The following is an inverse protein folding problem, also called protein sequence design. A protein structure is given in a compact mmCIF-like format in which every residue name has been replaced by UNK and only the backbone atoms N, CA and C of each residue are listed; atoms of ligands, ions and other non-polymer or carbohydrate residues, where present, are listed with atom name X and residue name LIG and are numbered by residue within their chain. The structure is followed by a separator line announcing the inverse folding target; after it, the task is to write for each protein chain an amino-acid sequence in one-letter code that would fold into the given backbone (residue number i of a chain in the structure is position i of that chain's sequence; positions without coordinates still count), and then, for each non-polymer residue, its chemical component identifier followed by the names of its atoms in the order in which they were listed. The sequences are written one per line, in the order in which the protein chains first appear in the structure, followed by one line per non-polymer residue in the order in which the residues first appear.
data_IF_442529398782
#
_entry.id   IF_442529398782
#
_cell.length_a   1.000
_cell.length_b   1.000
_cell.length_c   1.000
_cell.angle_alpha   90.00
_cell.angle_beta   90.00
_cell.angle_gamma   90.00
#
_symmetry.space_group_name_H-M   'P 1'
#
loop_
_entity.id
_entity.type
_entity.pdbx_description
1 polymer ?
#
# COMPACT_ATOMS: atom_id res chain seq x y z
N UNK A 1 -16.72 -15.23 15.22
CA UNK A 1 -16.23 -14.55 14.88
C UNK A 1 -15.06 -14.64 13.40
N UNK A 2 -15.77 -14.45 11.86
CA UNK A 2 -14.55 -14.71 11.12
C UNK A 2 -13.32 -13.63 11.51
N UNK A 3 -12.54 -14.44 12.08
CA UNK A 3 -10.88 -13.52 11.77
C UNK A 3 -10.40 -12.93 10.67
N UNK A 4 -10.21 -11.83 10.83
CA UNK A 4 -9.88 -10.50 9.58
C UNK A 4 -8.60 -10.99 9.63
N UNK A 5 -8.09 -11.09 7.98
CA UNK A 5 -6.16 -10.93 7.91
C UNK A 5 -6.33 -9.80 7.07
N UNK A 6 -5.35 -9.03 7.14
CA UNK A 6 -4.27 -8.12 6.27
C UNK A 6 -4.65 -8.15 4.80
N UNK A 7 -4.62 -9.64 4.60
CA UNK A 7 -4.53 -9.55 2.84
C UNK A 7 -5.85 -9.06 2.09
N UNK A 8 -7.03 -9.40 3.00
CA UNK A 8 -8.32 -8.91 2.74
C UNK A 8 -8.89 -7.94 2.85
N UNK A 9 -7.73 -6.97 3.39
CA UNK A 9 -8.49 -5.41 3.63
C UNK A 9 -8.68 -4.94 2.63
N UNK A 10 -9.71 -4.06 2.16
CA UNK A 10 -10.31 -3.68 1.32
C UNK A 10 -11.22 -2.54 1.96
N UNK A 11 -10.75 -1.18 2.28
CA UNK A 11 -11.49 -0.19 3.02
C UNK A 11 -12.46 0.29 1.98
N UNK A 12 -13.53 1.38 2.80
CA UNK A 12 -14.33 2.14 1.15
C UNK A 12 -14.28 3.34 2.28
N UNK A 13 -14.08 4.34 1.58
CA UNK A 13 -14.82 5.41 1.43
C UNK A 13 -15.54 6.20 0.84
N UNK A 14 -15.42 7.48 1.46
CA UNK A 14 -16.88 8.39 0.46
C UNK A 14 -16.45 8.81 -0.87
N UNK A 15 -17.22 8.45 -2.33
CA UNK A 15 -16.99 9.23 -3.02
C UNK A 15 -16.21 10.31 -3.14
N UNK A 16 -15.34 10.47 -3.84
CA UNK A 16 -14.98 12.02 -3.93
C UNK A 16 -13.99 12.12 -5.68
N UNK A 17 -15.36 12.52 -6.83
CA UNK A 17 -15.08 11.59 -7.81
C UNK A 17 -14.46 13.32 -8.63
N UNK A 18 -12.93 13.03 -9.25
CA UNK A 18 -11.89 14.26 -9.85
C UNK A 18 -12.46 14.05 -11.10
N UNK A 19 -13.09 13.38 -11.85
CA UNK A 19 -13.25 13.14 -13.78
C UNK A 19 -14.84 12.43 -13.37
N UNK A 20 -15.18 12.59 -14.75
CA UNK A 20 -16.89 12.16 -15.10
C UNK A 20 -16.39 10.45 -15.53
N UNK A 21 -17.64 9.94 -14.92
CA UNK A 21 -17.36 8.34 -16.06
C UNK A 21 -16.91 8.53 -17.24
N UNK A 22 -16.15 7.73 -17.53
CA UNK A 22 -15.33 7.59 -18.43
C UNK A 22 -14.43 8.33 -19.11
N UNK A 23 -13.99 9.19 -18.28
CA UNK A 23 -12.80 10.14 -18.66
C UNK A 23 -11.84 9.59 -17.97
N UNK A 24 -11.45 8.53 -17.09
CA UNK A 24 -10.64 7.73 -16.87
C UNK A 24 -11.30 6.62 -16.72
N UNK A 25 -10.47 5.51 -17.43
CA UNK A 25 -10.73 3.81 -17.49
C UNK A 25 -9.49 3.21 -17.18
N UNK A 26 -10.03 2.47 -16.12
CA UNK A 26 -8.62 1.83 -15.36
C UNK A 26 -9.64 0.19 -15.82
N UNK A 27 -8.31 -1.30 -15.91
CA UNK A 27 -9.19 -2.32 -15.96
C UNK A 27 -8.04 -2.97 -14.61
N UNK A 28 -8.89 -4.47 -13.76
CA UNK A 28 -7.92 -5.30 -13.02
C UNK A 28 -7.65 -6.53 -13.81
N UNK A 29 -5.98 -6.89 -13.66
CA UNK A 29 -5.72 -7.93 -13.55
C UNK A 29 -4.72 -8.79 -12.94
N UNK A 30 -4.70 -9.71 -13.08
CA UNK A 30 -4.08 -11.36 -11.83
C UNK A 30 -4.32 -10.44 -10.01
N UNK A 31 -5.45 -11.45 -10.04
CA UNK A 31 -6.10 -11.34 -8.90
C UNK A 31 -5.62 -11.87 -7.38
N UNK A 32 -4.00 -12.47 -7.30
CA UNK A 32 -3.91 -12.98 -6.51
C UNK A 32 -3.89 -12.97 -4.77
N UNK A 33 -3.62 -11.58 -4.70
CA UNK A 33 -3.66 -10.29 -3.32
C UNK A 33 -5.01 -9.76 -3.40
N UNK A 34 -5.71 -9.79 -2.04
CA UNK A 34 -6.95 -9.35 -1.84
C UNK A 34 -6.57 -7.99 -1.91
N UNK A 35 -5.88 -7.15 -1.95
CA UNK A 35 -5.81 -5.81 -2.15
C UNK A 35 -6.31 -5.03 -3.13
N UNK A 36 -6.02 -5.70 -4.47
CA UNK A 36 -7.29 -5.14 -5.66
C UNK A 36 -8.40 -4.89 -5.26
N UNK A 37 -9.11 -5.40 -4.13
CA UNK A 37 -10.35 -4.55 -3.74
C UNK A 37 -10.42 -3.28 -3.26
N UNK A 38 -9.43 -3.31 -2.38
CA UNK A 38 -9.01 -1.69 -2.01
C UNK A 38 -8.47 -0.58 -3.05
N UNK A 39 -7.27 -1.32 -3.98
CA UNK A 39 -7.12 -1.03 -5.03
C UNK A 39 -8.58 -0.26 -5.99
N UNK A 40 -9.31 -0.78 -6.29
CA UNK A 40 -10.49 -1.30 -7.19
C UNK A 40 -11.12 -0.09 -6.44
N UNK A 41 -11.70 -0.25 -5.65
CA UNK A 41 -12.55 0.86 -4.79
C UNK A 41 -12.06 2.29 -4.56
N UNK A 42 -10.93 2.56 -4.23
CA UNK A 42 -10.34 3.52 -4.14
C UNK A 42 -10.08 4.66 -5.41
N UNK A 43 -9.93 3.63 -6.66
CA UNK A 43 -10.09 4.61 -8.07
C UNK A 43 -11.96 4.56 -8.35
N UNK A 44 -12.70 4.13 -8.16
CA UNK A 44 -13.87 3.80 -8.47
C UNK A 44 -14.59 5.55 -7.21
N UNK A 45 -13.94 5.69 -6.46
CA UNK A 45 -14.49 6.72 -5.32
C UNK A 45 -13.66 7.74 -5.97
N UNK A 46 -13.07 7.60 -6.76
CA UNK A 46 -11.71 8.96 -7.20
C UNK A 46 -12.88 8.98 -8.56
N UNK A 47 -13.74 8.46 -9.23
CA UNK A 47 -14.51 8.55 -10.12
C UNK A 47 -13.75 7.54 -11.48
N UNK A 48 -12.84 7.00 -11.58
CA UNK A 48 -12.47 6.07 -12.66
C UNK A 48 -13.99 4.88 -12.90
N UNK A 49 -13.30 4.37 -14.23
CA UNK A 49 -14.37 3.77 -14.59
C UNK A 49 -13.48 2.25 -14.83
N UNK A 50 -14.09 1.19 -14.04
CA UNK A 50 -13.55 -0.01 -14.12
C UNK A 50 -14.00 -0.95 -15.38
N UNK A 51 -13.64 -1.15 -16.41
CA UNK A 51 -13.92 -1.89 -17.42
C UNK A 51 -13.69 -3.16 -18.03
N UNK A 52 -12.56 -3.73 -17.24
CA UNK A 52 -11.97 -5.66 -17.61
C UNK A 52 -11.43 -5.77 -16.37
N UNK A 53 -11.80 -6.97 -16.17
CA UNK A 53 -11.34 -8.06 -15.16
C UNK A 53 -10.14 -9.22 -15.90
N UNK A 54 -9.29 -9.64 -15.56
CA UNK A 54 -8.41 -10.98 -16.28
C UNK A 54 -8.14 -11.26 -14.89
N UNK A 55 -7.98 -12.82 -14.87
CA UNK A 55 -7.50 -13.15 -14.11
C UNK A 55 -7.10 -14.99 -15.11
N UNK A 56 -6.01 -15.78 -14.70
CA UNK A 56 -6.02 -17.49 -15.53
C UNK A 56 -6.73 -17.91 -14.63
N UNK A 57 -7.46 -17.69 -12.90
CA UNK A 57 -8.43 -18.60 -12.16
C UNK A 57 -9.52 -17.85 -12.53
N UNK A 58 -10.59 -18.64 -13.13
CA UNK A 58 -11.94 -18.67 -13.70
C UNK A 58 -12.70 -18.05 -11.81
N UNK A 59 -12.42 -18.79 -10.65
CA UNK A 59 -12.90 -18.53 -9.78
C UNK A 59 -12.47 -17.24 -9.03
N UNK A 60 -11.44 -16.68 -9.36
CA UNK A 60 -11.28 -15.54 -8.98
C UNK A 60 -11.77 -14.29 -9.48
N UNK A 61 -11.60 -14.18 -10.46
CA UNK A 61 -12.50 -13.67 -12.06
C UNK A 61 -14.36 -13.74 -11.21
N UNK A 62 -14.57 -14.66 -10.91
CA UNK A 62 -16.29 -14.98 -10.54
C UNK A 62 -16.37 -14.48 -9.03
N UNK A 63 -15.78 -14.09 -8.39
CA UNK A 63 -15.04 -13.58 -6.75
C UNK A 63 -15.25 -12.37 -7.50
N UNK A 64 -14.64 -11.49 -8.25
CA UNK A 64 -14.25 -9.96 -8.52
C UNK A 64 -15.54 -9.34 -9.08
N UNK A 65 -15.98 -10.63 -9.99
CA UNK A 65 -17.20 -10.12 -10.80
C UNK A 65 -18.25 -9.98 -9.49
N UNK A 66 -18.57 -10.81 -8.64
CA UNK A 66 -19.74 -10.81 -7.65
C UNK A 66 -19.58 -9.08 -7.25
N UNK A 67 -18.37 -8.66 -6.35
CA UNK A 67 -17.98 -7.63 -6.04
C UNK A 67 -18.26 -6.09 -6.63
N UNK A 68 -18.25 -6.53 -7.82
CA UNK A 68 -17.97 -5.44 -9.42
C UNK A 68 -18.90 -5.92 -10.21
N UNK A 69 -20.28 -6.15 -10.37
CA UNK A 69 -20.95 -6.66 -11.43
C UNK A 69 -21.07 -5.88 -12.71
N UNK A 70 -20.71 -4.60 -12.73
CA UNK A 70 -20.61 -3.98 -14.01
C UNK A 70 -19.92 -4.16 -15.08
N UNK A 71 -18.61 -4.45 -14.56
CA UNK A 71 -16.65 -5.35 -14.82
C UNK A 71 -16.80 -6.16 -16.05
N UNK A 72 -16.29 -6.33 -17.21
CA UNK A 72 -16.62 -6.92 -18.28
C UNK A 72 -15.36 -7.98 -18.40
N UNK A 73 -15.86 -9.16 -18.39
CA UNK A 73 -14.39 -10.26 -18.51
C UNK A 73 -13.85 -10.41 -19.38
N UNK A 74 -12.33 -10.21 -19.60
CA UNK A 74 -11.38 -9.94 -20.82
C UNK A 74 -11.48 -11.95 -20.78
N UNK A 75 -11.21 -11.85 -21.99
CA UNK A 75 -10.97 -13.57 -22.99
C UNK A 75 -9.63 -13.66 -22.56
N UNK A 76 -8.78 -13.10 -22.64
CA UNK A 76 -7.47 -12.95 -22.55
C UNK A 76 -6.85 -11.81 -21.64
N UNK A 77 -5.31 -12.01 -21.07
CA UNK A 77 -4.92 -10.09 -20.98
C UNK A 77 -3.97 -9.55 -22.47
N UNK A 78 -4.27 -10.10 -23.26
CA UNK A 78 -3.72 -9.44 -24.57
C UNK A 78 -5.17 -8.77 -24.83
N UNK A 79 -6.26 -9.04 -24.71
CA UNK A 79 -7.67 -8.44 -24.45
C UNK A 79 -7.70 -7.44 -23.99
N UNK A 80 -7.53 -7.19 -22.90
CA UNK A 80 -7.54 -6.52 -21.72
C UNK A 80 -5.72 -5.52 -21.95
N UNK A 81 -5.19 -5.47 -22.32
CA UNK A 81 -3.97 -4.75 -22.31
C UNK A 81 -4.03 -3.95 -23.81
N UNK A 82 -4.91 -4.51 -25.03
CA UNK A 82 -4.68 -4.72 -26.15
C UNK A 82 -5.64 -2.85 -26.36
N UNK A 83 -6.63 -3.24 -25.25
CA UNK A 83 -7.88 -2.09 -25.49
C UNK A 83 -7.61 -0.66 -24.99
N UNK A 84 -8.06 -0.33 -26.41
CA UNK A 84 -7.46 1.42 -26.52
C UNK A 84 -8.07 2.50 -25.53
N UNK A 85 -8.93 2.33 -25.19
CA UNK A 85 -9.55 3.17 -23.89
C UNK A 85 -9.52 2.63 -22.33
N UNK A 86 -8.60 2.09 -22.31
CA UNK A 86 -7.85 1.70 -20.83
C UNK A 86 -6.71 2.73 -20.59
N UNK A 87 -6.81 3.14 -19.88
CA UNK A 87 -5.93 4.51 -19.37
C UNK A 87 -4.85 3.78 -18.39
N UNK A 88 -5.22 2.66 -17.18
CA UNK A 88 -4.57 2.07 -16.37
C UNK A 88 -5.03 1.02 -16.22
N UNK A 89 -4.08 -0.05 -15.96
CA UNK A 89 -4.12 -1.10 -15.21
C UNK A 89 -3.35 -1.39 -13.87
N UNK A 90 -4.39 -1.83 -12.97
CA UNK A 90 -4.54 -2.44 -11.88
C UNK A 90 -4.29 -4.07 -11.27
N UNK A 91 -2.90 -4.40 -10.51
CA UNK A 91 -2.49 -5.72 -10.89
C UNK A 91 -1.95 -5.90 -8.93
N UNK A 92 -2.54 -7.29 -8.55
CA UNK A 92 -2.50 -7.67 -7.12
C UNK A 92 -1.78 -9.37 -7.78
N UNK A 93 -1.01 -8.80 -8.58
CA UNK A 93 -0.17 -10.42 -9.05
C UNK A 93 0.66 -10.80 -7.83
N UNK A 94 1.27 -12.44 -7.89
CA UNK A 94 2.08 -12.74 -7.28
C UNK A 94 3.66 -11.91 -6.99
N UNK A 95 3.91 -11.77 -5.76
CA UNK A 95 4.98 -10.55 -5.77
C UNK A 95 5.76 -10.51 -6.71
N UNK A 96 6.50 -11.66 -7.33
CA UNK A 96 7.60 -11.74 -7.72
C UNK A 96 7.22 -11.48 -9.31
N UNK A 97 5.35 -11.81 -9.84
CA UNK A 97 4.97 -11.63 -11.16
C UNK A 97 4.43 -9.87 -11.71
N UNK A 98 4.57 -9.31 -10.21
CA UNK A 98 4.16 -7.84 -10.41
C UNK A 98 4.80 -7.07 -11.19
N UNK A 99 6.38 -6.77 -11.11
CA UNK A 99 6.79 -6.61 -12.26
C UNK A 99 6.80 -6.99 -13.70
N UNK A 100 7.11 -8.56 -13.88
CA UNK A 100 6.52 -8.65 -15.57
C UNK A 100 4.85 -7.99 -15.93
N UNK A 101 4.24 -8.24 -14.76
CA UNK A 101 2.86 -7.74 -15.32
C UNK A 101 2.99 -6.17 -15.74
N UNK A 102 3.39 -5.37 -15.27
CA UNK A 102 3.58 -3.69 -15.12
C UNK A 102 4.70 -3.56 -16.44
N UNK A 103 5.48 -4.49 -16.91
CA UNK A 103 6.71 -4.09 -17.78
C UNK A 103 5.48 -4.41 -19.20
N UNK A 104 4.42 -5.45 -19.09
CA UNK A 104 3.70 -5.23 -20.73
C UNK A 104 2.63 -4.33 -20.37
N UNK A 105 1.89 -3.86 -18.93
CA UNK A 105 1.27 -2.85 -19.03
C UNK A 105 1.65 -1.47 -19.85
N UNK A 106 2.73 -1.41 -19.40
CA UNK A 106 3.16 -0.56 -19.72
C UNK A 106 3.92 -0.04 -21.69
N UNK A 107 4.55 -1.30 -22.21
CA UNK A 107 4.55 -1.90 -22.93
C UNK A 107 3.34 -1.56 -23.87
N UNK A 108 2.27 -1.92 -23.71
CA UNK A 108 0.87 -1.92 -23.78
C UNK A 108 0.23 -0.27 -23.97
N UNK A 109 1.01 0.46 -23.66
CA UNK A 109 0.99 2.20 -23.38
C UNK A 109 0.07 2.20 -22.84
N UNK A 110 0.01 1.34 -21.11
CA UNK A 110 -1.12 2.40 -20.11
C UNK A 110 -0.38 2.48 -18.90
N UNK A 111 -0.39 2.92 -17.82
CA UNK A 111 -0.05 3.31 -17.04
C UNK A 111 -0.43 1.74 -16.18
N UNK A 112 0.57 1.28 -14.73
CA UNK A 112 0.39 0.37 -14.15
C UNK A 112 0.39 0.92 -12.66
N UNK A 113 -0.46 0.53 -11.59
CA UNK A 113 -0.98 0.21 -10.62
C UNK A 113 -0.86 -0.70 -9.43
N UNK A 114 0.29 -1.35 -8.70
CA UNK A 114 0.25 -2.76 -8.54
C UNK A 114 -0.12 -2.62 -7.12
N UNK A 115 0.05 -3.71 -6.55
CA UNK A 115 0.20 -4.00 -5.03
C UNK A 115 1.49 -3.94 -4.51
N UNK A 116 1.76 -3.60 -3.35
CA UNK A 116 2.92 -3.63 -2.60
C UNK A 116 3.42 -5.09 -2.26
N UNK A 117 4.48 -5.68 -2.44
CA UNK A 117 5.92 -5.11 -2.87
C UNK A 117 5.71 -5.45 -3.98
N UNK A 118 6.29 -4.14 -5.13
CA UNK A 118 6.00 -4.43 -6.53
C UNK A 118 7.31 -5.12 -7.01
N UNK A 119 8.28 -5.38 -6.25
CA UNK A 119 9.51 -6.53 -6.67
C UNK A 119 10.33 -7.37 -5.55
N UNK A 120 10.95 -8.22 -6.15
CA UNK A 120 11.01 -9.17 -5.36
C UNK A 120 12.75 -9.25 -5.27
N UNK A 121 13.48 -8.79 -6.39
CA UNK A 121 15.16 -8.48 -6.79
C UNK A 121 15.29 -6.28 -7.32
N UNK A 122 16.41 -6.60 -7.19
CA UNK A 122 17.05 -5.59 -7.85
C UNK A 122 17.19 -4.91 -9.12
N UNK A 123 16.85 -6.21 -9.80
CA UNK A 123 16.98 -6.51 -11.59
C UNK A 123 15.26 -6.37 -12.18
N UNK A 124 14.49 -6.45 -11.08
CA UNK A 124 12.64 -6.00 -11.73
C UNK A 124 12.56 -4.72 -11.48
N UNK A 125 13.11 -4.27 -10.23
CA UNK A 125 13.57 -2.46 -10.24
C UNK A 125 13.83 -1.87 -11.44
N UNK A 126 14.84 -2.35 -11.31
CA UNK A 126 15.99 -1.67 -12.91
C UNK A 126 15.04 -1.74 -13.97
N UNK A 127 14.32 -2.92 -14.21
CA UNK A 127 13.55 -3.45 -15.40
C UNK A 127 12.45 -2.12 -15.62
N UNK A 128 12.39 -2.02 -14.39
CA UNK A 128 10.87 -0.97 -14.09
C UNK A 128 11.27 0.25 -14.32
N UNK A 129 12.28 0.94 -13.88
CA UNK A 129 13.00 2.11 -13.93
C UNK A 129 13.40 2.69 -15.49
N UNK A 130 14.24 1.29 -16.00
CA UNK A 130 14.20 1.62 -17.77
C UNK A 130 12.77 1.64 -18.57
N UNK A 131 11.84 0.48 -17.93
CA UNK A 131 10.31 0.41 -18.84
C UNK A 131 9.74 1.74 -18.74
N UNK A 132 9.86 2.49 -17.74
CA UNK A 132 9.48 4.17 -16.86
C UNK A 132 10.02 5.58 -18.15
N UNK A 133 11.24 5.46 -18.24
CA UNK A 133 12.02 6.07 -18.71
C UNK A 133 11.77 5.78 -20.58
N UNK A 134 11.52 4.89 -21.12
CA UNK A 134 11.52 4.44 -22.90
C UNK A 134 10.08 5.12 -22.81
N UNK A 135 8.73 4.28 -21.56
CA UNK A 135 7.52 4.83 -22.65
C UNK A 135 6.51 5.92 -21.96
N UNK A 136 7.39 6.79 -20.54
CA UNK A 136 6.62 7.98 -20.28
C UNK A 136 5.79 7.16 -19.44
N UNK A 137 5.38 6.15 -19.36
CA UNK A 137 4.31 5.38 -18.30
C UNK A 137 4.53 5.75 -17.18
N UNK A 138 3.90 5.29 -16.21
CA UNK A 138 4.06 5.65 -14.56
C UNK A 138 3.82 4.04 -13.93
N UNK A 139 4.37 3.76 -13.22
CA UNK A 139 4.59 3.06 -12.32
C UNK A 139 4.58 2.98 -10.94
N UNK A 140 2.57 3.00 -10.28
CA UNK A 140 2.34 3.03 -9.27
C UNK A 140 2.45 1.70 -8.37
N UNK A 141 2.17 2.11 -6.46
CA UNK A 141 2.66 1.19 -5.67
C UNK A 141 1.76 1.55 -4.95
N UNK A 142 0.68 0.72 -4.63
CA UNK A 142 -0.23 0.74 -3.90
C UNK A 142 0.34 0.31 -2.10
N UNK A 143 0.69 1.10 -1.36
CA UNK A 143 1.31 1.24 0.15
C UNK A 143 0.31 1.78 0.95
N UNK A 144 -0.82 0.55 1.05
CA UNK A 144 -2.15 0.61 1.62
C UNK A 144 -2.10 1.34 3.26
N UNK A 145 -1.23 0.73 3.67
CA UNK A 145 -0.93 1.66 5.29
C UNK A 145 -0.79 2.89 5.48
N UNK A 146 -0.95 3.64 4.18
CA UNK A 146 -0.63 5.54 4.44
C UNK A 146 -1.94 5.48 3.74
N UNK A 147 -2.07 5.36 2.41
CA UNK A 147 -2.86 5.63 0.80
C UNK A 147 -4.30 5.26 1.60
N UNK A 148 -4.27 4.41 2.20
CA UNK A 148 -6.17 3.75 2.83
C UNK A 148 -6.11 3.74 4.12
N UNK A 149 -5.74 4.96 4.73
CA UNK A 149 -6.14 4.71 6.23
C UNK A 149 -5.86 6.75 6.62
N UNK A 150 -7.50 6.74 7.06
CA UNK A 150 -7.37 8.18 7.18
C UNK A 150 -6.72 8.92 8.50
N UNK A 151 -6.25 8.18 9.23
CA UNK A 151 -5.08 8.38 10.38
C UNK A 151 -3.73 8.76 9.85
N UNK A 152 -3.81 8.17 8.60
CA UNK A 152 -2.04 8.46 8.62
C UNK A 152 -2.02 9.63 7.13
N UNK A 153 -3.34 9.49 6.54
CA UNK A 153 -3.55 11.05 5.92
C UNK A 153 -3.17 12.32 6.20
N UNK A 154 -4.50 12.28 7.88
CA UNK A 154 -4.37 13.51 8.86
C UNK A 154 -2.99 13.70 9.27
N UNK A 155 -2.12 12.65 9.55
CA UNK A 155 -0.80 13.23 10.37
C UNK A 155 0.00 13.78 9.04
N UNK A 156 0.03 13.45 7.48
CA UNK A 156 0.58 14.03 6.48
C UNK A 156 -0.09 15.46 6.48
N UNK A 157 -1.11 15.76 6.56
CA UNK A 157 -1.66 17.38 6.92
C UNK A 157 -1.33 17.83 7.80
N UNK A 158 -0.65 17.13 9.06
CA UNK A 158 -0.79 18.53 10.52
C UNK A 158 0.99 18.30 10.41
N UNK A 159 1.72 17.21 9.88
CA UNK A 159 3.11 17.55 9.43
C UNK A 159 3.64 18.89 8.68
N UNK A 160 2.44 18.55 7.70
CA UNK A 160 2.90 19.90 6.17
C UNK A 160 2.19 21.39 7.63
N UNK A 161 1.30 21.48 7.92
CA UNK A 161 0.96 22.23 8.40
C UNK A 161 1.96 23.16 9.51
N UNK A 162 3.37 22.38 9.99
CA UNK A 162 4.14 22.38 11.26
C UNK A 162 3.60 21.85 12.46
N UNK A 163 2.63 21.09 12.67
CA UNK A 163 1.97 20.73 13.88
C UNK A 163 2.94 20.96 14.83
N UNK A 164 4.27 19.59 14.42
CA UNK A 164 5.19 19.23 15.51
C UNK A 164 6.42 19.59 15.18
N UNK A 165 6.05 21.32 14.31
CA UNK A 165 7.93 21.67 13.95
C UNK A 165 8.19 20.05 12.11
N UNK A 166 10.13 20.37 12.42
CA UNK A 166 10.63 19.50 11.95
C UNK A 166 10.59 18.11 12.43
N UNK A 167 10.15 17.16 11.26
CA UNK A 167 10.53 16.10 11.82
C UNK A 167 12.10 15.37 12.09
N UNK A 168 12.43 14.40 13.22
CA UNK A 168 13.57 14.51 13.70
C UNK A 168 13.88 12.54 13.46
N UNK A 169 12.70 11.84 13.95
CA UNK A 169 12.37 10.71 14.22
C UNK A 169 11.01 9.53 13.95
N UNK A 170 10.87 8.65 13.15
CA UNK A 170 9.73 8.08 12.89
C UNK A 170 9.84 6.40 13.23
N UNK A 171 9.27 6.13 14.27
CA UNK A 171 8.82 4.32 14.76
C UNK A 171 7.62 3.99 13.41
N UNK A 172 7.78 2.89 13.39
CA UNK A 172 6.41 2.15 12.47
C UNK A 172 6.09 0.94 13.42
N UNK A 173 5.22 0.24 13.55
CA UNK A 173 5.16 -0.97 13.74
C UNK A 173 4.17 -1.73 12.82
N UNK A 174 4.33 -2.90 11.99
CA UNK A 174 3.54 -3.26 11.28
C UNK A 174 2.90 -4.97 11.87
N UNK A 175 2.80 -4.66 13.01
CA UNK A 175 2.09 -6.52 13.34
C UNK A 175 1.19 -6.74 12.59
N UNK A 176 1.01 -7.94 11.92
CA UNK A 176 -0.14 -8.70 11.04
C UNK A 176 -0.44 -9.80 11.28
N UNK A 177 -1.76 -10.65 11.39
CA UNK A 177 -2.29 -12.04 11.94
C UNK A 177 -1.77 -12.72 10.56
N UNK A 178 -0.76 -13.62 11.14
CA UNK A 178 -0.86 -14.79 9.69
C UNK A 178 -2.13 -15.50 8.63
N UNK A 179 -2.64 -15.67 9.75
CA UNK A 179 -4.12 -16.63 9.20
C UNK A 179 -3.73 -17.77 8.04
N UNK A 180 -2.88 -18.00 8.91
CA UNK A 180 -1.92 -19.64 7.65
C UNK A 180 -2.69 -20.34 6.89
N UNK A 181 -4.05 -21.02 7.47
CA UNK A 181 -5.34 -21.47 6.56
C UNK A 181 -5.77 -21.34 6.11
N UNK A 182 -5.79 -19.88 5.63
CA UNK A 182 -6.04 -19.08 4.68
C UNK A 182 -5.12 -18.64 3.48
N UNK A 183 -4.25 -18.86 3.85
CA UNK A 183 -3.26 -18.15 2.73
C UNK A 183 -2.73 -19.16 1.59
N UNK A 184 -2.62 -18.52 0.18
CA UNK A 184 -2.28 -19.27 -0.61
C UNK A 184 -0.69 -19.88 -0.66
N UNK A 185 -0.13 -20.75 -0.78
CA UNK A 185 1.50 -22.09 -1.14
C UNK A 185 2.52 -20.76 -0.93
N UNK A 186 1.98 -19.63 -2.72
CA UNK A 186 3.39 -18.89 -2.95
C UNK A 186 3.22 -18.21 -1.90
N UNK A 187 2.88 -17.62 -0.90
CA UNK A 187 3.36 -16.93 0.19
C UNK A 187 4.25 -17.51 1.33
N UNK A 188 4.16 -18.84 0.98
CA UNK A 188 5.39 -19.59 2.48
C UNK A 188 6.30 -19.88 1.22
N UNK A 189 6.59 -18.83 0.29
CA UNK A 189 7.69 -19.50 -0.71
C UNK A 189 8.90 -18.68 -0.88
N UNK A 190 10.08 -17.92 -0.40
CA UNK A 190 10.72 -16.63 -0.26
C UNK A 190 10.81 -15.69 -2.01
N UNK A 191 11.32 -16.56 -2.57
CA UNK A 191 11.04 -16.55 -3.65
C UNK A 191 10.06 -15.53 -4.65
N UNK A 192 9.02 -16.08 -4.12
CA UNK A 192 7.64 -15.99 -5.01
C UNK A 192 6.95 -14.39 -3.72
N UNK A 193 7.21 -14.16 -2.53
CA UNK A 193 6.78 -13.24 -1.75
C UNK A 193 8.04 -12.07 -1.65
N UNK A 194 9.09 -12.64 -1.61
CA UNK A 194 9.87 -11.58 -1.32
C UNK A 194 10.70 -11.33 -0.06
N UNK A 195 10.04 -11.99 1.20
CA UNK A 195 10.39 -11.97 2.28
C UNK A 195 9.56 -10.49 3.11
N UNK A 196 9.67 -10.74 4.57
CA UNK A 196 8.65 -9.95 5.33
C UNK A 196 9.27 -8.17 5.34
N UNK A 197 10.23 -7.93 4.99
CA UNK A 197 11.08 -6.22 4.72
C UNK A 197 10.20 -6.08 3.44
N UNK A 198 10.17 -7.07 1.97
CA UNK A 198 9.58 -6.62 1.22
C UNK A 198 8.24 -6.11 1.34
N UNK A 199 7.63 -7.41 1.95
CA UNK A 199 5.86 -7.48 1.58
C UNK A 199 5.37 -6.46 3.05
N UNK A 200 5.69 -6.66 4.38
CA UNK A 200 4.99 -5.87 5.30
C UNK A 200 5.78 -4.55 5.65
N UNK A 201 6.96 -4.55 5.55
CA UNK A 201 8.30 -3.46 5.61
C UNK A 201 8.68 -2.47 4.78
N UNK A 202 7.54 -2.43 3.29
CA UNK A 202 7.92 -1.70 2.60
C UNK A 202 6.35 -0.64 2.81
N UNK A 203 5.82 -0.81 3.19
CA UNK A 203 4.75 0.08 3.72
C UNK A 203 5.04 1.05 5.02
N UNK A 204 6.20 0.27 6.27
CA UNK A 204 7.01 1.13 7.29
C UNK A 204 8.35 2.04 6.39
N UNK A 205 8.68 1.81 4.71
CA UNK A 205 10.04 2.25 4.61
C UNK A 205 9.20 4.00 4.03
N UNK A 206 7.71 3.56 3.21
CA UNK A 206 6.94 4.05 2.47
C UNK A 206 6.29 5.49 3.39
N UNK A 207 5.98 5.22 4.56
CA UNK A 207 5.73 6.11 5.09
C UNK A 207 6.92 7.30 6.17
N UNK A 208 8.09 6.60 6.28
CA UNK A 208 9.18 6.62 6.82
C UNK A 208 9.63 8.21 5.83
N UNK A 209 9.71 7.95 4.38
CA UNK A 209 10.15 8.70 3.67
C UNK A 209 9.12 10.04 3.48
N UNK A 210 8.22 9.19 3.45
CA UNK A 210 7.06 10.65 3.44
C UNK A 210 6.71 11.54 4.39
N UNK A 211 6.70 10.89 5.76
CA UNK A 211 6.70 11.75 6.73
C UNK A 211 8.29 12.57 7.10
N UNK A 212 8.64 12.40 6.72
CA UNK A 212 10.56 12.56 7.19
C UNK A 212 10.66 13.65 6.10
N UNK A 213 10.14 13.63 5.09
CA UNK A 213 10.54 14.11 4.07
C UNK A 213 11.90 13.32 2.95
N UNK A 214 12.18 12.18 3.66
CA UNK A 214 13.52 12.48 3.12
C UNK A 214 13.57 11.18 1.35
N UNK A 215 14.41 11.79 0.82
CA UNK A 215 14.92 10.86 -0.61
C UNK A 215 15.66 9.58 -0.45
N UNK A 216 16.09 9.74 0.52
CA UNK A 216 17.23 8.36 0.36
C UNK A 216 17.35 8.12 1.78
N UNK A 217 18.18 7.25 2.07
CA UNK A 217 18.63 6.54 3.50
C UNK A 217 19.62 5.07 3.57
N UNK A 218 20.11 5.31 4.76
CA UNK A 218 21.31 4.02 4.50
C UNK A 218 20.47 3.10 5.76
N UNK A 219 20.26 1.57 5.44
CA UNK A 219 20.54 0.84 6.08
C UNK A 219 21.30 1.04 7.46
N UNK A 220 21.50 0.93 8.84
CA UNK A 220 22.23 0.51 9.81
C UNK A 220 22.08 -0.80 10.77
N UNK A 221 20.95 -0.92 10.68
CA UNK A 221 20.65 -2.37 10.92
C UNK A 221 19.80 -3.09 10.34
N UNK A 222 19.81 -4.36 10.54
CA UNK A 222 18.39 -5.29 9.87
C UNK A 222 18.43 -6.53 10.44
N UNK A 223 17.45 -7.19 10.46
CA UNK A 223 17.05 -8.73 11.12
C UNK A 223 15.78 -9.63 10.44
N UNK A 224 15.96 -10.37 10.23
CA UNK A 224 15.03 -11.68 9.56
C UNK A 224 15.07 -12.68 10.92
N UNK A 225 13.56 -13.44 11.13
CA UNK A 225 14.03 -14.34 11.68
C UNK A 225 12.61 -15.30 11.41
N UNK A 226 12.60 -16.34 12.18
CA UNK A 226 11.53 -17.39 11.67
C UNK A 226 11.75 -18.11 13.14
N UNK A 227 10.52 -17.55 14.20
CA UNK A 227 10.50 -17.83 15.52
C UNK A 227 9.75 -18.88 15.99
N UNK A 228 8.05 -19.11 14.79
CA UNK A 228 7.07 -19.99 15.56
C UNK A 228 6.62 -20.65 14.39
N UNK A 229 7.18 -20.61 13.16
CA UNK A 229 6.59 -21.30 12.07
C UNK A 229 7.79 -22.08 11.16
N UNK A 230 8.02 -23.03 12.41
CA UNK A 230 8.91 -24.20 11.59
C UNK A 230 8.49 -25.11 10.22
N UNK A 231 7.03 -25.30 10.51
CA UNK A 231 6.39 -26.04 9.07
C UNK A 231 6.84 -25.29 7.82
N UNK A 232 7.13 -23.52 7.66
CA UNK A 232 6.88 -22.83 6.75
C UNK A 232 8.65 -22.37 6.77
N UNK A 233 9.41 -23.07 6.60
CA UNK A 233 10.57 -23.01 6.69
C UNK A 233 11.78 -21.38 5.95
N UNK A 234 10.71 -21.29 4.67
CA UNK A 234 11.22 -19.88 3.94
C UNK A 234 10.24 -18.72 4.38
N UNK A 235 9.61 -18.72 5.46
CA UNK A 235 8.49 -17.83 5.99
C UNK A 235 9.78 -17.03 7.44
N UNK A 236 9.53 -15.59 6.70
CA UNK A 236 10.16 -14.95 7.76
C UNK A 236 9.10 -14.24 8.68
N UNK A 237 8.85 -15.05 9.57
CA UNK A 237 7.42 -14.48 10.73
C UNK A 237 7.61 -13.05 11.75
N UNK A 238 9.20 -12.72 11.41
CA UNK A 238 9.83 -11.36 12.03
C UNK A 238 10.69 -10.79 11.45
N UNK A 239 10.68 -9.66 11.55
CA UNK A 239 11.66 -8.60 10.51
C UNK A 239 11.53 -6.73 11.54
N UNK A 240 13.22 -6.31 11.70
CA UNK A 240 13.03 -5.38 12.08
C UNK A 240 14.41 -4.89 10.76
N UNK A 241 14.53 -3.26 10.91
CA UNK A 241 15.20 -2.50 10.75
C UNK A 241 15.58 -1.03 10.87
N UNK A 242 16.66 -0.57 11.05
CA UNK A 242 16.63 0.84 11.23
C UNK A 242 17.49 1.45 10.39
N UNK A 243 17.07 2.89 10.27
CA UNK A 243 17.71 3.53 8.89
C UNK A 243 18.05 5.05 9.09
N UNK A 244 19.03 5.32 9.02
CA UNK A 244 19.46 6.57 9.10
C UNK A 244 19.27 7.48 7.41
N UNK A 245 18.58 8.49 7.73
CA UNK A 245 18.05 9.23 6.53
C UNK A 245 18.96 10.48 6.21
N UNK A 246 19.05 10.88 4.24
CA UNK A 246 20.13 11.99 4.00
C UNK A 246 20.37 12.93 4.65
N UNK A 247 18.69 13.48 5.36
CA UNK A 247 18.64 14.98 6.16
C UNK A 247 18.59 14.86 7.77
N UNK A 248 19.74 13.51 7.91
CA UNK A 248 19.63 13.60 9.36
C UNK A 248 18.56 13.06 10.45
N UNK A 249 17.46 12.84 9.92
CA UNK A 249 16.67 11.80 10.23
C UNK A 249 16.67 10.23 10.46
N UNK A 250 16.23 9.85 11.54
CA UNK A 250 16.48 8.17 12.08
C UNK A 250 14.90 7.78 12.15
N UNK A 251 14.81 5.98 11.70
CA UNK A 251 13.76 5.69 11.27
C UNK A 251 13.87 4.15 12.06
N UNK A 252 13.22 3.63 13.07
CA UNK A 252 12.86 2.31 13.54
C UNK A 252 11.87 1.51 12.93
N UNK A 253 11.75 0.42 12.06
CA UNK A 253 10.26 -0.17 12.12
C UNK A 253 10.86 -1.63 12.51
N UNK A 254 9.51 -2.41 13.18
CA UNK A 254 9.34 -3.60 13.34
C UNK A 254 8.58 -3.73 12.33
N UNK A 255 8.11 -5.17 12.25
CA UNK A 255 6.84 -6.07 11.16
C UNK A 255 7.04 -7.45 11.80
N UNK A 256 5.82 -8.21 11.40
CA UNK A 256 5.64 -9.69 11.97
C UNK A 256 4.64 -10.01 12.11
N UNK A 257 4.15 -11.77 11.80
CA UNK A 257 3.11 -12.35 11.94
C UNK A 257 2.30 -13.01 13.60
N UNK A 258 2.98 -12.21 14.01
CA UNK A 258 2.12 -12.76 15.92
C UNK A 258 1.09 -11.65 16.03
N UNK A 259 0.18 -11.39 15.31
CA UNK A 259 -1.01 -10.99 16.08
C UNK A 259 -2.19 -11.94 16.39
N UNK A 260 -2.13 -11.65 17.60
CA UNK A 260 -3.13 -12.96 17.94
C UNK A 260 -4.39 -13.16 18.08
N UNK A 261 -5.40 -14.24 17.45
CA UNK A 261 -6.62 -14.32 17.09
C UNK A 261 -7.45 -13.31 18.12
N UNK A 262 -7.45 -13.04 19.43
CA UNK A 262 -8.13 -12.48 20.16
C UNK A 262 -7.69 -11.08 20.31
N UNK A 263 -6.79 -10.38 19.36
CA UNK A 263 -7.28 -9.04 18.09
C UNK A 263 -8.44 -8.76 17.78
N UNK A 264 -9.20 -7.88 17.69
CA UNK A 264 -10.72 -7.81 17.01
C UNK A 264 -10.42 -7.75 15.92
N UNK A 265 -9.16 -7.02 15.16
CA UNK A 265 -8.74 -6.34 14.05
C UNK A 265 -7.60 -6.98 13.88
N UNK A 266 -6.71 -7.07 12.26
CA UNK A 266 -6.23 -8.04 11.79
C UNK A 266 -4.38 -7.72 11.99
N UNK A 267 -4.22 -6.59 12.54
CA UNK A 267 -2.97 -6.16 13.09
C UNK A 267 -3.06 -4.77 13.98
N UNK A 268 -2.27 -4.42 14.54
CA UNK A 268 -2.03 -3.46 15.94
C UNK A 268 -1.35 -2.28 15.05
N UNK A 269 -1.36 -1.96 13.53
CA UNK A 269 -0.28 -1.03 13.21
C UNK A 269 -0.13 0.48 14.24
N UNK A 270 0.57 0.55 14.47
CA UNK A 270 0.82 1.99 14.62
C UNK A 270 2.43 2.69 14.26
N UNK A 271 2.03 4.18 13.90
CA UNK A 271 3.57 4.62 13.89
C UNK A 271 4.06 6.17 14.56
N UNK A 272 4.60 5.99 15.35
CA UNK A 272 5.12 7.33 16.50
C UNK A 272 6.16 8.50 15.52
N UNK A 273 5.71 9.60 15.53
CA UNK A 273 6.14 10.47 14.39
C UNK A 273 6.71 11.88 15.48
N UNK A 274 8.05 12.06 15.67
CA UNK A 274 8.60 13.16 16.50
C UNK A 274 9.04 13.92 15.72
N UNK A 275 8.54 15.19 16.40
CA UNK A 275 9.53 16.51 15.80
C UNK A 275 9.78 17.43 16.56
N UNK A 276 10.25 18.70 16.11
CA UNK A 276 11.23 19.50 17.06
C UNK A 276 10.19 20.23 18.27
N UNK A 277 8.95 19.91 17.77
CA UNK A 277 7.87 20.68 18.74
C UNK A 277 6.83 20.07 19.17
N UNK A 278 6.79 18.40 18.89
CA UNK A 278 5.72 17.88 19.14
C UNK A 278 5.77 16.37 18.82
N UNK A 279 4.70 15.11 19.06
CA UNK A 279 4.72 14.12 18.65
C UNK A 279 3.67 13.73 17.90
N UNK A 280 3.64 12.92 17.10
CA UNK A 280 2.00 12.58 16.69
C UNK A 280 2.07 11.21 16.60
N UNK A 281 1.13 10.17 17.59
CA UNK A 281 0.97 8.80 17.16
C UNK A 281 -0.29 8.12 16.26
N UNK A 282 -0.23 7.64 14.92
CA UNK A 282 -0.92 6.85 15.06
C UNK A 282 -1.57 5.48 15.18
N UNK A 283 -2.80 5.00 15.77
CA UNK A 283 -3.58 3.90 15.66
C UNK A 283 -3.84 3.30 14.80
N UNK A 284 -3.39 2.82 13.49
CA UNK A 284 -4.47 2.52 12.09
C UNK A 284 -5.67 2.13 12.65
N UNK A 285 -5.91 0.99 13.00
CA UNK A 285 -6.83 -0.07 13.01
C UNK A 285 -7.46 -0.47 14.10
N UNK A 286 -7.00 0.01 15.65
CA UNK A 286 -7.49 -0.33 16.62
C UNK A 286 -6.58 0.10 17.77
N UNK A 287 -7.44 1.15 18.97
CA UNK A 287 -6.91 1.35 20.19
C UNK A 287 -7.04 0.64 21.40
N UNK A 288 -6.15 -0.53 21.54
CA UNK A 288 -7.05 -1.97 22.72
C UNK A 288 -7.01 -1.48 23.88
N UNK A 289 -6.40 0.20 24.26
CA UNK A 289 -6.97 0.79 25.83
C UNK A 289 -8.04 1.22 25.63
N UNK A 290 -9.21 0.93 24.54
CA UNK A 290 -10.39 1.91 24.89
C UNK A 290 -11.58 1.12 24.70
N UNK A 291 -12.38 1.16 24.28
CA UNK A 291 -14.01 0.41 23.75
C UNK A 291 -14.44 1.25 22.36
N UNK A 292 -13.17 2.41 21.85
CA UNK A 292 -14.00 2.65 20.76
C UNK A 292 -13.48 1.71 19.33
N UNK A 293 -14.52 1.89 19.04
CA UNK A 293 -14.86 1.45 17.53
C UNK A 293 -14.42 1.77 16.42
N UNK A 294 -13.14 0.94 15.58
CA UNK A 294 -13.06 0.91 14.31
C UNK A 294 -11.25 1.80 14.29
N UNK A 295 -10.15 2.58 13.69
CA UNK A 295 -9.41 2.51 13.35
C UNK A 295 -8.90 3.84 13.59
N UNK A 296 -7.93 4.44 12.99
CA UNK A 296 -8.00 5.69 12.52
C UNK A 296 -7.84 6.82 13.33
N UNK A 297 -6.60 6.45 14.72
CA UNK A 297 -6.84 6.75 15.86
C UNK A 297 -5.43 7.97 15.54
N UNK A 298 -5.62 9.64 16.41
CA UNK A 298 -4.33 10.08 15.87
C UNK A 298 -4.53 11.27 17.43
N UNK A 299 -3.37 11.04 17.68
CA UNK A 299 -2.96 11.24 19.23
C UNK A 299 -1.48 12.89 18.89
N UNK A 300 -2.09 13.77 18.89
CA UNK A 300 -0.98 14.83 18.82
C UNK A 300 -1.24 15.10 19.81
N UNK A 301 0.32 15.59 20.12
CA UNK A 301 1.39 16.36 21.45
C UNK A 301 1.82 16.99 20.99
N UNK A 302 1.97 18.44 21.21
CA UNK A 302 2.86 19.72 20.87
C UNK A 302 2.63 20.89 22.25
N UNK A 303 3.22 21.93 21.95
CA UNK A 303 3.06 23.10 22.88
C UNK A 303 1.96 24.16 23.10
N UNK A 304 0.67 23.39 22.49
CA UNK A 304 -0.62 23.99 22.61
C UNK A 304 -1.38 22.86 23.54
N UNK A 305 -0.49 21.74 23.51
CA UNK A 305 -1.72 20.44 24.47
C UNK A 305 -1.46 19.45 23.76
N UNK A 306 -2.05 18.56 24.31
CA UNK A 306 -2.34 17.13 24.27
C UNK A 306 -3.83 17.07 23.46
N UNK A 307 -4.32 16.24 22.20
CA UNK A 307 -5.30 16.20 20.75
C UNK A 307 -5.38 14.72 20.93
N UNK A 308 -6.52 14.32 21.39
CA UNK A 308 -6.80 13.03 20.22
C UNK A 308 -7.81 13.55 19.25
N UNK A 309 -7.80 12.81 18.10
CA UNK A 309 -8.71 12.87 16.79
C UNK A 309 -8.99 11.62 16.00
N UNK A 310 -10.24 11.29 16.27
CA UNK A 310 -10.93 10.04 14.95
C UNK A 310 -11.24 10.80 13.98
N UNK A 311 -10.17 10.56 12.96
CA UNK A 311 -9.93 10.55 11.71
C UNK A 311 -10.79 10.48 10.80
N UNK A 312 -11.66 9.42 11.30
CA UNK A 312 -12.19 8.53 10.49
C UNK A 312 -13.73 9.09 9.85
N UNK A 313 -13.85 9.78 8.27
CA UNK A 313 -14.46 10.86 7.69
C UNK A 313 -14.21 12.11 7.39
N UNK A 314 -12.76 12.29 7.65
CA UNK A 314 -12.76 13.62 8.01
C UNK A 314 -11.51 13.98 6.33
N UNK A 315 -10.78 12.92 6.30
CA UNK A 315 -9.98 13.33 5.04
C UNK A 315 -10.05 12.48 3.58
N UNK A 316 -10.57 11.63 3.91
CA UNK A 316 -11.08 10.41 2.58
C UNK A 316 -9.48 10.06 2.29
N UNK A 317 -9.32 9.43 0.84
CA UNK A 317 -8.41 9.36 0.42
C UNK A 317 -7.65 9.72 -1.12
N UNK A 318 -7.47 11.00 -0.98
CA UNK A 318 -7.14 11.97 -2.31
C UNK A 318 -6.01 11.26 -2.90
N UNK A 319 -5.15 10.25 -2.47
CA UNK A 319 -3.78 9.48 -3.17
C UNK A 319 -4.78 9.19 -4.42
N UNK A 320 -6.29 8.29 -4.06
CA UNK A 320 -6.48 7.88 -5.72
C UNK A 320 -6.93 8.71 -6.62
N UNK A 321 -7.57 10.28 -6.19
CA UNK A 321 -7.70 11.38 -7.21
C UNK A 321 -6.60 11.99 -7.50
N UNK A 322 -5.76 11.99 -6.77
CA UNK A 322 -4.19 12.51 -7.53
C UNK A 322 -3.56 11.86 -8.17
N UNK A 323 -3.55 10.15 -8.16
CA UNK A 323 -3.18 9.33 -9.26
C UNK A 323 -3.69 9.14 -10.89
N UNK A 324 -5.29 9.46 -10.76
CA UNK A 324 -6.26 10.15 -11.48
C UNK A 324 -5.62 10.75 -12.53
N UNK A 325 -5.61 12.00 -11.99
CA UNK A 325 -5.08 12.89 -12.67
C UNK A 325 -4.03 13.67 -13.15
N UNK A 326 -2.79 12.71 -12.39
CA UNK A 326 -1.71 12.51 -12.34
C UNK A 326 -1.47 11.80 -13.94
N UNK A 327 -2.17 10.63 -13.84
CA UNK A 327 -2.20 9.36 -14.78
C UNK A 327 -2.48 10.43 -16.51
N UNK A 328 -3.56 11.19 -16.09
CA UNK A 328 -4.13 12.26 -17.26
C UNK A 328 -3.56 13.42 -17.88
N UNK A 329 -2.85 13.88 -16.72
CA UNK A 329 -2.06 15.37 -16.50
C UNK A 329 -0.54 14.78 -17.02
N UNK A 330 0.13 13.75 -16.40
CA UNK A 330 1.30 13.57 -16.66
C UNK A 330 2.25 14.04 -15.70
N UNK A 331 1.43 14.23 -14.34
CA UNK A 331 1.92 15.15 -13.10
C UNK A 331 2.53 14.41 -12.19
N UNK A 332 2.76 14.25 -11.22
CA UNK A 332 3.27 13.53 -9.69
C UNK A 332 3.19 13.99 -8.46
N UNK A 333 1.99 14.30 -8.27
CA UNK A 333 1.15 15.28 -7.38
C UNK A 333 0.57 13.87 -6.30
N UNK A 334 0.20 13.13 -6.56
CA UNK A 334 -0.31 11.35 -5.49
C UNK A 334 1.33 11.22 -4.85
N UNK A 335 2.10 10.89 -5.72
CA UNK A 335 3.32 10.43 -5.51
C UNK A 335 4.59 10.30 -6.80
N UNK A 336 5.28 10.63 -6.42
CA UNK A 336 6.55 10.82 -7.32
C UNK A 336 7.00 8.90 -7.83
N UNK A 337 7.50 9.41 -8.67
CA UNK A 337 7.87 7.86 -9.27
C UNK A 337 9.17 7.38 -8.54
N UNK A 338 10.02 8.10 -7.90
CA UNK A 338 11.07 8.12 -7.09
C UNK A 338 10.98 7.66 -6.42
N UNK A 339 10.19 8.17 -5.34
CA UNK A 339 9.73 7.66 -4.08
C UNK A 339 8.92 6.66 -4.20
N UNK A 340 8.30 5.73 -4.81
CA UNK A 340 7.45 4.92 -5.07
C UNK A 340 8.69 3.46 -5.40
N UNK A 341 9.67 3.95 -6.12
CA UNK A 341 10.67 3.53 -6.38
C UNK A 341 11.48 3.28 -5.05
N UNK A 342 11.96 3.90 -4.58
CA UNK A 342 12.93 4.03 -3.52
C UNK A 342 12.31 3.28 -2.11
N UNK A 343 10.97 3.20 -1.66
CA UNK A 343 10.08 2.48 -0.88
C UNK A 343 10.30 0.96 -1.21
N UNK A 344 10.40 0.63 -2.67
CA UNK A 344 10.59 -0.62 -2.54
C UNK A 344 11.65 -1.42 -2.53
#
# INVERSE_FOLDING_TARGET
MKVSDGMNYAPKGKAQPVVKPGEFIFSAAHLDHGHIYGMTNGLLEAGGTLKYVYDPDPKKVEAFVKAYPQVKVARSEEELLNDKETNMVCGAAITNERCALGLRAMQAGKDYFTDKAPFTTLEQLDSAKKMVAQTGKKYMVYYGERLHVEGAVLAGNLIEQGAIGKVIHVEGFGPHRLGAAGRPQWFFEKEKYGGILCDIGSHQIEQYLFYAGEEDGTVSRSRIANYAHPQYPELDDFGDCAINGANGTTFYFRVDWFTPDGLRTWGDGRTIIIGTKGYIEIRKYVDVGTERDGGNHVFLVNDQGEQYINATGLTGYPFFGDLILDSLNRTENAMTQAHAFKAA
#
